data_IF_607627685721
#
_entry.id   IF_607627685721
#
_cell.length_a   1.000
_cell.length_b   1.000
_cell.length_c   1.000
_cell.angle_alpha   90.00
_cell.angle_beta   90.00
_cell.angle_gamma   90.00
#
_symmetry.space_group_name_H-M   'P 1'
#
loop_
_entity.id
_entity.type
_entity.pdbx_description
1 polymer ?
#
# COMPACT_ATOMS: atom_id res chain seq x y z
N UNK A 1 3.78 -2.47 18.38
CA UNK A 1 4.39 -3.34 17.77
C UNK A 1 3.79 -4.63 16.95
N UNK A 2 3.33 -4.42 15.07
CA UNK A 2 2.87 -5.05 14.94
C UNK A 2 3.18 -5.23 13.45
N UNK A 3 4.21 -3.93 12.71
CA UNK A 3 4.21 -3.54 11.54
C UNK A 3 5.11 -4.64 10.85
N UNK A 4 5.47 -5.88 11.07
CA UNK A 4 6.21 -6.82 10.75
C UNK A 4 5.33 -8.44 10.16
N UNK A 5 4.47 -8.16 10.68
CA UNK A 5 3.33 -9.58 10.24
C UNK A 5 2.83 -9.02 8.49
N UNK A 6 2.54 -8.04 8.37
CA UNK A 6 1.75 -7.27 7.46
C UNK A 6 2.84 -7.79 6.31
N UNK A 7 4.07 -7.35 6.23
CA UNK A 7 4.70 -7.40 5.50
C UNK A 7 4.72 -8.86 4.82
N UNK A 8 5.05 -9.95 5.28
CA UNK A 8 4.77 -11.16 5.13
C UNK A 8 3.90 -11.55 4.49
N UNK A 9 2.66 -11.15 4.60
CA UNK A 9 1.36 -11.45 3.72
C UNK A 9 1.05 -11.16 2.73
N UNK A 10 1.29 -9.71 2.25
CA UNK A 10 1.09 -8.97 1.28
C UNK A 10 1.97 -8.70 -0.08
N UNK A 11 3.03 -9.50 0.23
CA UNK A 11 4.21 -9.39 -1.01
C UNK A 11 4.99 -8.02 -0.81
N UNK A 12 5.89 -8.08 -1.85
CA UNK A 12 6.88 -6.55 -1.91
C UNK A 12 6.49 -5.91 -1.87
N UNK A 13 7.05 -4.55 -1.36
CA UNK A 13 6.33 -3.08 -0.94
C UNK A 13 7.59 -2.47 -2.07
N UNK A 14 7.18 -1.83 -3.68
CA UNK A 14 7.13 -1.26 -3.84
C UNK A 14 7.25 -0.16 -4.32
N UNK A 15 6.58 1.07 -3.20
CA UNK A 15 6.25 2.34 -2.83
C UNK A 15 5.84 2.53 -1.30
N UNK A 16 6.58 3.57 -0.65
CA UNK A 16 5.99 3.73 0.50
C UNK A 16 6.35 5.76 0.90
N UNK A 17 5.26 6.56 0.91
CA UNK A 17 5.66 8.26 1.63
C UNK A 17 4.55 8.07 2.74
N UNK A 18 5.04 8.79 3.64
CA UNK A 18 4.25 9.61 4.60
C UNK A 18 3.56 10.42 3.76
N UNK A 19 2.21 11.31 4.14
CA UNK A 19 1.43 12.15 3.45
C UNK A 19 0.64 12.97 4.79
N UNK A 20 0.79 13.59 4.77
CA UNK A 20 -0.23 14.88 5.33
C UNK A 20 -1.28 15.87 4.71
N UNK A 21 -1.95 15.23 3.41
CA UNK A 21 -3.26 15.66 2.80
C UNK A 21 -4.61 14.55 2.40
N UNK A 22 -5.44 15.24 2.62
CA UNK A 22 -7.30 14.51 2.34
C UNK A 22 -6.67 13.93 1.10
N UNK A 23 -5.63 13.91 0.14
CA UNK A 23 -5.42 13.05 -1.15
C UNK A 23 -4.39 12.93 -1.67
N UNK A 24 -3.64 11.41 -2.34
CA UNK A 24 -2.34 11.27 -2.78
C UNK A 24 -2.66 11.00 -4.12
N UNK A 25 -1.71 10.80 -4.96
CA UNK A 25 -1.59 10.22 -6.28
C UNK A 25 -0.83 9.67 -6.42
N UNK A 26 -0.70 8.62 -7.09
CA UNK A 26 0.40 7.10 -7.22
C UNK A 26 0.16 6.68 -8.53
N UNK A 27 1.18 7.21 -9.07
CA UNK A 27 1.16 6.51 -10.68
C UNK A 27 2.15 5.33 -10.76
N UNK A 28 1.05 3.87 -10.96
CA UNK A 28 1.33 2.80 -10.81
C UNK A 28 1.26 2.28 -12.45
N UNK A 29 1.51 2.91 -13.44
CA UNK A 29 1.29 2.50 -14.83
C UNK A 29 2.72 1.77 -14.94
N UNK A 30 3.99 2.03 -14.52
CA UNK A 30 5.31 1.38 -14.96
C UNK A 30 5.25 -0.25 -14.08
N UNK A 31 4.59 -0.36 -13.17
CA UNK A 31 4.60 -2.00 -12.64
C UNK A 31 3.38 -2.90 -13.22
N UNK A 32 4.36 -4.27 -13.43
CA UNK A 32 3.69 -5.05 -13.98
C UNK A 32 1.85 -5.09 -14.05
N UNK A 33 0.94 -6.03 -14.66
CA UNK A 33 -0.28 -6.29 -14.65
C UNK A 33 -0.08 -7.39 -13.25
N UNK A 34 -0.95 -7.37 -12.41
CA UNK A 34 -1.05 -8.08 -11.10
C UNK A 34 -2.10 -7.80 -10.18
N UNK A 35 -1.93 -7.99 -8.70
CA UNK A 35 -2.60 -8.13 -7.65
C UNK A 35 -1.80 -6.74 -7.06
N UNK A 36 -2.70 -5.91 -6.34
CA UNK A 36 -1.66 -4.91 -5.52
C UNK A 36 -2.28 -4.52 -4.46
N UNK A 37 -1.70 -4.45 -3.14
CA UNK A 37 -1.85 -4.06 -1.89
C UNK A 37 -2.06 -2.94 -1.71
N UNK A 38 -3.10 -1.40 -1.14
CA UNK A 38 -2.54 -0.25 -0.94
C UNK A 38 -2.76 -0.63 0.47
N UNK A 39 -1.63 0.37 1.51
CA UNK A 39 -1.82 0.03 2.93
C UNK A 39 -1.80 1.04 3.32
N UNK A 40 -2.40 1.73 4.18
CA UNK A 40 -2.70 3.18 5.05
C UNK A 40 -2.40 2.92 6.21
N UNK A 41 -1.88 3.45 6.52
CA UNK A 41 -1.24 3.24 8.06
C UNK A 41 -1.27 4.49 9.24
N UNK A 42 -2.32 5.15 9.82
CA UNK A 42 -1.93 6.21 10.55
C UNK A 42 -1.32 5.39 12.15
N UNK A 43 -1.56 6.70 12.70
CA UNK A 43 -1.26 5.80 14.66
C UNK A 43 -2.46 5.11 15.11
N UNK A 44 -3.68 5.22 14.97
CA UNK A 44 -4.70 5.13 15.18
C UNK A 44 -4.79 3.07 14.46
N UNK A 45 -4.72 2.92 12.70
CA UNK A 45 -5.38 2.11 11.88
C UNK A 45 -4.27 2.10 11.00
N UNK A 46 -5.25 1.07 10.42
CA UNK A 46 -4.57 0.40 9.68
C UNK A 46 -5.42 -0.34 8.70
N UNK A 47 -5.68 0.51 7.00
CA UNK A 47 -6.57 0.45 5.74
C UNK A 47 -5.38 -0.16 5.32
N UNK A 48 -6.33 -1.85 4.46
CA UNK A 48 -6.00 -2.31 3.43
C UNK A 48 -6.88 -2.53 2.39
N UNK A 49 -6.79 -2.15 1.29
CA UNK A 49 -7.38 -2.42 0.36
C UNK A 49 -6.61 -2.78 -1.19
N UNK A 50 -7.27 -4.16 -1.75
CA UNK A 50 -6.80 -4.53 -2.76
C UNK A 50 -7.09 -4.51 -3.78
N UNK A 51 -6.54 -4.30 -5.00
CA UNK A 51 -6.91 -4.29 -6.31
C UNK A 51 -6.33 -5.01 -7.40
N UNK A 52 -6.64 -4.70 -8.67
CA UNK A 52 -5.93 -6.03 -9.80
C UNK A 52 -5.47 -4.60 -11.10
N UNK A 53 -4.60 -4.92 -11.21
CA UNK A 53 -3.94 -4.15 -12.11
C UNK A 53 -3.67 -4.67 -13.91
N UNK A 54 -4.46 -4.36 -14.95
CA UNK A 54 -5.06 -5.03 -16.29
C UNK A 54 -4.05 -4.71 -17.28
#
# INVERSE_FOLDING_TARGET
MNNLNLKLSLGAQIYQSDFDSESIEIEVSQHPAGVYYCVIQTENETVVRKFVKQ
#
